data_IF_409686248093
#
_entry.id   IF_409686248093
#
_cell.length_a   1.000
_cell.length_b   1.000
_cell.length_c   1.000
_cell.angle_alpha   90.00
_cell.angle_beta   90.00
_cell.angle_gamma   90.00
#
_symmetry.space_group_name_H-M   'P 1'
#
loop_
_entity.id
_entity.type
_entity.pdbx_description
1 polymer ?
#
# COMPACT_ATOMS: atom_id res chain seq x y z
N UNK A 1 46.69 41.55 0.89
CA UNK A 1 45.38 42.01 1.42
C UNK A 1 44.85 41.11 1.49
N UNK A 2 44.59 40.76 2.88
CA UNK A 2 43.46 40.47 4.08
C UNK A 2 42.40 39.71 3.44
N UNK A 3 41.80 38.43 3.78
CA UNK A 3 41.50 37.85 5.10
C UNK A 3 40.09 38.85 5.67
N UNK A 4 39.40 37.83 5.22
CA UNK A 4 38.11 37.81 6.17
C UNK A 4 37.68 36.36 6.28
N UNK A 5 37.30 35.05 6.39
CA UNK A 5 37.69 34.94 8.02
C UNK A 5 36.78 35.66 9.06
N UNK A 6 35.49 33.95 8.86
CA UNK A 6 34.76 33.49 10.06
C UNK A 6 33.71 34.71 11.00
N UNK A 7 32.52 34.37 11.10
CA UNK A 7 31.66 33.82 12.28
C UNK A 7 30.77 33.19 12.28
N UNK A 8 30.90 31.76 12.31
CA UNK A 8 30.47 30.73 12.91
C UNK A 8 28.68 31.13 14.21
N UNK A 9 27.89 31.12 14.47
CA UNK A 9 26.92 30.80 15.16
C UNK A 9 25.97 29.50 15.05
N UNK A 10 26.14 28.80 16.06
CA UNK A 10 25.45 27.91 16.12
C UNK A 10 24.34 28.02 16.90
N UNK A 11 23.13 27.47 16.77
CA UNK A 11 21.65 27.73 17.57
C UNK A 11 21.36 26.17 17.31
N UNK A 12 21.99 25.68 18.73
CA UNK A 12 20.98 24.30 18.69
C UNK A 12 20.38 25.15 20.25
N UNK A 13 19.26 24.67 19.73
CA UNK A 13 18.34 24.90 20.61
C UNK A 13 17.96 23.16 21.15
N UNK A 14 18.21 22.82 22.20
CA UNK A 14 17.82 21.42 22.98
C UNK A 14 16.11 21.83 23.24
N UNK A 15 15.16 21.21 22.87
CA UNK A 15 13.84 20.53 23.05
C UNK A 15 14.35 19.13 23.65
N UNK A 16 14.70 19.23 24.67
CA UNK A 16 14.26 17.83 25.17
C UNK A 16 12.90 16.93 26.05
N UNK A 17 12.21 17.04 24.79
CA UNK A 17 11.29 15.90 25.22
C UNK A 17 11.23 14.61 26.24
N UNK A 18 10.70 14.61 27.40
CA UNK A 18 11.56 13.57 28.49
C UNK A 18 10.29 12.34 28.13
N UNK A 19 10.92 11.39 27.75
CA UNK A 19 10.24 9.73 28.07
C UNK A 19 9.66 9.81 29.19
N UNK A 20 7.79 10.02 29.22
CA UNK A 20 7.42 9.20 30.56
C UNK A 20 6.22 8.44 29.77
N UNK A 21 6.31 7.10 30.34
CA UNK A 21 5.36 5.96 30.23
C UNK A 21 4.31 6.20 31.41
N UNK A 22 2.88 6.62 30.83
CA UNK A 22 2.04 6.45 31.12
C UNK A 22 0.75 6.15 30.75
N UNK A 23 0.30 4.63 30.68
CA UNK A 23 -0.73 4.42 30.23
C UNK A 23 -2.22 4.80 30.41
N UNK A 24 -3.01 5.85 29.86
CA UNK A 24 -4.30 6.02 30.56
C UNK A 24 -5.52 6.30 28.75
N UNK A 25 -5.79 5.55 28.80
CA UNK A 25 -7.34 5.92 27.80
C UNK A 25 -7.67 7.03 28.86
N UNK A 26 -8.01 8.35 27.23
CA UNK A 26 -8.73 9.13 27.79
C UNK A 26 -9.59 9.92 26.35
N UNK A 27 -10.83 8.91 26.47
CA UNK A 27 -11.81 9.83 25.57
C UNK A 27 -12.00 10.98 25.72
N UNK A 28 -11.48 11.92 24.83
CA UNK A 28 -12.12 13.38 25.62
C UNK A 28 -13.16 13.52 24.36
N UNK A 29 -14.45 13.45 24.69
CA UNK A 29 -15.70 14.42 23.97
C UNK A 29 -15.40 16.02 24.06
N UNK A 30 -15.30 16.04 22.55
CA UNK A 30 -16.01 17.86 22.90
C UNK A 30 -16.99 18.03 22.29
N UNK A 31 -17.99 18.50 23.07
CA UNK A 31 -19.53 18.90 22.22
C UNK A 31 -19.37 20.47 22.16
N UNK A 32 -20.48 20.64 20.76
CA UNK A 32 -21.28 22.17 21.14
C UNK A 32 -21.01 22.54 19.55
N UNK A 33 -22.64 22.15 18.38
CA UNK A 33 -23.68 22.23 19.01
C UNK A 33 -24.38 21.45 17.42
N UNK A 34 -25.88 21.51 17.95
CA UNK A 34 -26.80 21.31 16.44
C UNK A 34 -27.40 20.02 16.71
N UNK A 35 -29.08 20.04 17.35
CA UNK A 35 -29.84 19.07 17.48
C UNK A 35 -30.43 18.69 16.42
N UNK A 36 -30.42 17.27 16.18
CA UNK A 36 -32.01 16.13 16.20
C UNK A 36 -31.74 14.64 16.81
N UNK A 37 -32.96 14.90 17.23
CA UNK A 37 -32.87 13.60 17.91
C UNK A 37 -33.01 12.07 17.27
N UNK A 38 -32.11 11.12 17.78
CA UNK A 38 -32.39 9.60 16.94
C UNK A 38 -31.50 8.85 18.09
N UNK A 39 -32.58 8.05 18.54
CA UNK A 39 -32.53 6.82 19.12
C UNK A 39 -31.16 6.34 19.32
N UNK A 40 -31.10 6.46 21.12
CA UNK A 40 -29.82 5.37 21.90
C UNK A 40 -29.39 4.11 21.04
N UNK A 41 -28.59 3.44 20.74
CA UNK A 41 -28.47 2.07 20.54
C UNK A 41 -27.69 1.77 21.65
N UNK A 42 -27.65 1.39 22.79
CA UNK A 42 -26.34 0.65 24.02
C UNK A 42 -25.72 -0.18 23.32
N UNK A 43 -24.13 -0.04 22.93
CA UNK A 43 -23.53 -0.92 23.25
C UNK A 43 -23.33 -1.99 24.52
N UNK A 44 -24.04 -2.98 24.31
CA UNK A 44 -23.72 -4.08 25.39
C UNK A 44 -22.50 -4.30 25.30
N UNK A 45 -21.48 -4.63 26.24
CA UNK A 45 -19.88 -5.07 26.59
C UNK A 45 -20.02 -6.12 26.79
N UNK A 46 -20.09 -7.57 25.46
CA UNK A 46 -19.91 -8.88 25.79
C UNK A 46 -18.87 -9.28 26.40
N UNK A 47 -18.78 -9.27 27.79
CA UNK A 47 -17.61 -10.19 28.45
C UNK A 47 -18.12 -11.44 27.99
N UNK A 48 -16.99 -12.31 27.43
CA UNK A 48 -16.76 -13.57 26.79
C UNK A 48 -16.08 -14.67 28.18
N UNK A 49 -16.63 -15.07 28.83
CA UNK A 49 -16.75 -15.90 29.64
C UNK A 49 -15.73 -17.28 29.01
N UNK A 50 -14.71 -17.56 29.86
CA UNK A 50 -14.00 -18.53 28.94
C UNK A 50 -14.41 -19.92 29.98
N UNK A 51 -14.44 -20.81 29.17
CA UNK A 51 -15.72 -22.39 29.87
C UNK A 51 -14.18 -22.95 30.31
N UNK A 52 -13.80 -23.06 31.27
CA UNK A 52 -13.79 -24.53 32.23
C UNK A 52 -12.70 -25.43 31.41
N UNK A 53 -11.47 -25.70 32.01
CA UNK A 53 -10.64 -26.47 32.03
C UNK A 53 -11.79 -27.92 33.04
N UNK A 54 -11.91 -28.91 31.49
CA UNK A 54 -12.10 -30.46 32.34
C UNK A 54 -10.88 -30.91 32.31
N UNK A 55 -10.15 -31.62 33.36
CA UNK A 55 -9.21 -32.88 33.28
C UNK A 55 -10.05 -34.34 32.70
N UNK A 56 -9.27 -34.75 32.22
CA UNK A 56 -9.56 -36.10 31.54
C UNK A 56 -8.68 -36.78 32.19
N UNK A 57 -8.22 -37.14 33.52
CA UNK A 57 -7.66 -38.52 33.83
C UNK A 57 -8.19 -39.92 33.46
N UNK A 58 -7.49 -40.48 32.76
CA UNK A 58 -7.26 -41.94 32.50
C UNK A 58 -6.89 -42.67 31.00
N UNK A 59 -5.99 -43.88 31.40
CA UNK A 59 -5.63 -44.63 30.04
C UNK A 59 -4.46 -45.13 29.41
N UNK A 60 -3.57 -45.17 30.62
CA UNK A 60 -2.32 -45.68 30.52
C UNK A 60 -2.21 -46.77 29.15
N UNK A 61 -2.08 -46.94 28.13
CA UNK A 61 -1.40 -47.76 27.18
C UNK A 61 -0.45 -47.77 26.15
N UNK A 62 0.91 -48.31 26.88
CA UNK A 62 2.37 -48.29 26.41
C UNK A 62 2.62 -48.96 25.46
N UNK A 63 2.18 -48.53 24.54
CA UNK A 63 2.34 -49.04 23.06
C UNK A 63 3.90 -48.27 22.51
N UNK A 64 5.16 -48.95 22.60
CA UNK A 64 6.16 -47.74 22.06
C UNK A 64 6.25 -48.08 20.58
N UNK A 65 5.57 -46.85 20.05
CA UNK A 65 5.56 -46.09 18.18
C UNK A 65 7.27 -45.45 18.48
N UNK A 66 7.95 -45.60 17.91
CA UNK A 66 9.13 -44.78 17.52
C UNK A 66 8.48 -43.45 16.62
N UNK A 67 8.76 -42.16 17.50
CA UNK A 67 8.52 -41.16 17.03
C UNK A 67 9.65 -41.16 15.96
N UNK A 68 9.05 -41.07 14.95
CA UNK A 68 9.18 -40.78 13.68
C UNK A 68 9.09 -39.01 13.52
N UNK A 69 10.42 -38.24 14.48
CA UNK A 69 10.33 -36.76 14.30
C UNK A 69 10.34 -36.25 12.58
N UNK A 70 9.54 -36.20 12.21
CA UNK A 70 9.14 -35.23 11.18
C UNK A 70 8.87 -34.02 11.78
N UNK A 71 9.81 -33.06 11.72
CA UNK A 71 9.48 -31.55 11.93
C UNK A 71 8.62 -31.41 11.19
N UNK A 72 7.44 -31.01 10.99
CA UNK A 72 6.33 -30.38 10.18
C UNK A 72 6.96 -29.04 9.81
N UNK A 73 7.47 -28.73 8.43
CA UNK A 73 7.63 -27.42 8.51
C UNK A 73 7.00 -26.10 8.69
N UNK A 74 7.38 -24.95 9.86
CA UNK A 74 6.83 -24.27 10.46
C UNK A 74 5.73 -23.71 8.67
N UNK A 75 5.00 -24.00 9.53
CA UNK A 75 3.56 -23.11 8.53
C UNK A 75 3.67 -21.72 8.78
N UNK A 76 4.85 -21.28 7.48
CA UNK A 76 4.79 -19.82 7.50
C UNK A 76 3.14 -19.03 6.82
N UNK A 77 2.87 -18.16 8.39
CA UNK A 77 0.96 -18.17 7.76
C UNK A 77 1.58 -16.77 6.12
N UNK A 78 0.39 -17.47 5.13
CA UNK A 78 1.01 -16.85 4.09
C UNK A 78 -0.07 -15.75 4.18
N UNK A 79 0.31 -14.22 4.58
CA UNK A 79 0.25 -13.30 4.05
C UNK A 79 0.95 -12.24 3.53
N UNK A 80 0.45 -11.09 3.64
CA UNK A 80 0.76 -10.08 2.79
C UNK A 80 2.57 -9.62 2.86
N UNK A 81 3.04 -9.97 2.02
CA UNK A 81 4.45 -9.32 1.90
C UNK A 81 4.57 -8.07 1.68
N UNK A 82 5.45 -7.14 2.91
CA UNK A 82 5.30 -5.72 3.02
C UNK A 82 6.79 -4.94 2.95
N UNK A 83 7.33 -4.75 2.23
CA UNK A 83 8.58 -3.93 2.51
C UNK A 83 8.88 -2.86 2.14
N UNK A 84 9.06 -2.02 2.68
CA UNK A 84 9.38 -0.45 2.87
C UNK A 84 10.69 -0.08 1.84
N UNK A 85 10.13 1.04 1.64
CA UNK A 85 10.84 1.75 -0.12
C UNK A 85 11.88 3.12 0.78
N UNK A 86 12.60 3.24 0.36
CA UNK A 86 13.30 4.68 0.81
C UNK A 86 13.20 5.16 -0.45
N UNK A 87 12.95 6.58 -0.90
CA UNK A 87 13.17 7.84 -2.10
C UNK A 87 14.94 7.89 -2.08
N UNK A 88 15.14 7.41 -3.66
CA UNK A 88 16.66 7.91 -3.81
C UNK A 88 16.57 8.85 -4.28
N UNK A 89 16.09 8.86 -5.91
CA UNK A 89 15.77 9.79 -6.71
C UNK A 89 14.26 10.05 -7.66
N UNK A 90 13.99 10.99 -7.54
CA UNK A 90 12.39 11.19 -8.91
C UNK A 90 12.80 12.19 -10.22
N UNK A 91 11.76 11.97 -10.90
CA UNK A 91 12.13 12.95 -12.24
C UNK A 91 10.77 12.78 -12.27
N UNK A 92 9.90 13.93 -12.74
CA UNK A 92 8.74 14.23 -13.59
C UNK A 92 8.71 15.12 -14.88
N UNK A 93 8.09 14.06 -15.65
CA UNK A 93 7.78 14.77 -17.19
C UNK A 93 6.05 15.04 -17.33
N UNK A 94 6.12 15.88 -18.56
CA UNK A 94 4.04 15.96 -18.70
C UNK A 94 3.87 14.16 -18.95
N UNK A 95 2.81 14.13 -19.09
CA UNK A 95 2.20 12.64 -19.42
C UNK A 95 2.05 12.57 -20.66
N UNK A 96 2.11 11.54 -21.40
CA UNK A 96 1.67 11.04 -22.73
C UNK A 96 -0.25 11.70 -22.76
N UNK A 97 -0.41 11.52 -23.75
CA UNK A 97 -1.82 11.48 -24.19
C UNK A 97 -2.89 10.41 -23.43
N UNK A 98 -1.79 9.18 -24.15
CA UNK A 98 -2.63 7.77 -24.17
C UNK A 98 -2.60 7.68 -22.64
N UNK A 99 -2.39 8.07 -21.88
CA UNK A 99 -2.31 7.64 -20.23
C UNK A 99 -3.39 8.95 -19.84
N UNK A 100 -4.66 8.31 -19.79
CA UNK A 100 -5.22 9.35 -19.02
C UNK A 100 -5.34 9.27 -17.27
N UNK A 101 -5.75 10.33 -16.49
CA UNK A 101 -5.12 10.97 -15.16
C UNK A 101 -6.74 9.98 -14.32
N UNK A 102 -6.18 8.83 -13.39
CA UNK A 102 -7.11 8.51 -13.00
C UNK A 102 -8.12 9.10 -12.25
N UNK A 103 -9.53 9.56 -12.60
CA UNK A 103 -10.23 10.18 -11.92
C UNK A 103 -9.99 11.46 -12.28
N UNK A 104 -9.68 11.66 -13.95
CA UNK A 104 -10.08 12.82 -14.81
C UNK A 104 -11.42 14.00 -14.69
N UNK A 105 -12.04 13.10 -14.52
CA UNK A 105 -13.28 13.82 -13.94
C UNK A 105 -13.63 15.18 -12.97
N UNK A 106 -12.46 14.61 -11.87
CA UNK A 106 -13.16 14.87 -10.91
C UNK A 106 -11.72 15.93 -10.64
N UNK A 107 -10.68 15.99 -11.41
CA UNK A 107 -9.54 16.44 -11.67
C UNK A 107 -9.23 18.09 -12.60
N UNK A 108 -10.69 18.61 -12.98
CA UNK A 108 -10.80 19.67 -13.85
C UNK A 108 -9.82 21.10 -13.35
N UNK A 109 -9.30 21.09 -14.05
CA UNK A 109 -7.83 22.04 -13.89
C UNK A 109 -6.42 21.78 -13.44
N UNK A 110 -6.73 20.52 -13.12
CA UNK A 110 -5.14 19.79 -12.69
C UNK A 110 -4.52 19.37 -14.25
N UNK A 111 -3.53 19.26 -14.37
CA UNK A 111 -2.55 18.39 -15.26
C UNK A 111 -1.73 17.50 -14.73
N UNK A 112 -1.91 16.38 -15.45
CA UNK A 112 -1.15 15.02 -15.50
C UNK A 112 0.41 15.44 -15.63
N UNK A 113 0.96 14.61 -14.37
CA UNK A 113 2.77 14.53 -14.85
C UNK A 113 2.96 13.42 -14.08
N UNK A 114 3.60 12.22 -15.42
CA UNK A 114 4.44 10.75 -15.11
C UNK A 114 5.83 10.89 -14.45
N UNK A 115 5.74 10.89 -13.19
CA UNK A 115 6.54 10.75 -12.08
C UNK A 115 7.28 9.48 -12.13
N UNK A 116 8.61 9.49 -12.35
CA UNK A 116 9.55 8.08 -12.54
C UNK A 116 9.83 8.17 -11.20
N UNK A 117 10.19 7.47 -9.95
CA UNK A 117 10.61 7.15 -8.71
C UNK A 117 11.66 5.83 -9.04
N UNK A 118 12.91 6.38 -8.70
CA UNK A 118 13.80 5.29 -8.07
C UNK A 118 13.86 5.35 -6.28
N UNK A 119 13.72 3.98 -6.28
CA UNK A 119 13.64 3.42 -4.66
C UNK A 119 14.58 2.55 -4.31
N UNK A 120 15.29 2.60 -2.91
CA UNK A 120 15.99 1.59 -2.24
C UNK A 120 14.73 0.50 -1.11
N UNK A 121 15.27 -0.85 -1.71
CA UNK A 121 14.18 -1.44 -0.87
C UNK A 121 15.02 -1.70 0.63
N UNK A 122 14.35 -1.39 1.43
CA UNK A 122 14.47 -1.49 2.95
C UNK A 122 14.97 -2.90 3.26
N UNK A 123 14.12 -3.70 2.91
CA UNK A 123 14.07 -5.37 3.45
C UNK A 123 14.33 -6.29 2.05
N UNK A 124 15.09 -7.13 2.23
CA UNK A 124 15.45 -8.00 1.07
C UNK A 124 13.63 -9.13 0.78
N UNK A 125 13.62 -9.01 -0.52
CA UNK A 125 12.43 -10.10 -0.41
C UNK A 125 12.82 -11.63 -0.33
N UNK A 126 11.59 -12.21 0.55
CA UNK A 126 12.03 -13.56 1.14
C UNK A 126 11.74 -14.50 -0.22
N UNK A 127 11.24 -13.70 -1.47
CA UNK A 127 10.88 -15.00 -2.84
C UNK A 127 10.54 -13.74 -3.54
N UNK A 128 10.84 -14.31 -4.77
CA UNK A 128 10.32 -13.79 -6.00
C UNK A 128 8.78 -13.36 -6.06
N UNK A 129 8.29 -11.66 -6.00
CA UNK A 129 7.17 -11.21 -5.60
C UNK A 129 6.86 -11.03 -7.60
N UNK A 130 5.84 -11.02 -7.97
CA UNK A 130 5.15 -10.56 -9.30
C UNK A 130 3.89 -9.27 -8.85
N UNK A 131 3.67 -8.69 -9.86
CA UNK A 131 2.75 -7.98 -9.75
C UNK A 131 2.70 -7.34 -8.22
N UNK A 132 3.30 -6.33 -8.29
CA UNK A 132 3.58 -5.64 -6.79
C UNK A 132 2.97 -4.14 -6.49
N UNK A 133 2.31 -4.27 -6.01
CA UNK A 133 1.90 -2.93 -5.54
C UNK A 133 2.72 -1.88 -4.82
N UNK A 134 2.62 -0.44 -4.99
CA UNK A 134 3.01 0.64 -4.09
C UNK A 134 2.06 1.44 -3.99
N UNK A 135 1.95 1.34 -2.20
CA UNK A 135 1.53 2.25 -1.22
C UNK A 135 2.03 3.79 -0.66
N UNK A 136 1.36 4.09 -0.06
CA UNK A 136 1.97 5.46 0.64
C UNK A 136 1.25 6.48 0.48
N UNK A 137 2.09 7.62 0.88
CA UNK A 137 1.53 9.10 0.84
C UNK A 137 2.83 9.64 -0.10
N UNK A 138 2.20 10.55 -0.69
CA UNK A 138 3.17 11.85 -1.53
C UNK A 138 2.35 13.09 -1.69
N UNK A 139 2.86 13.84 -1.14
CA UNK A 139 3.03 15.20 -0.82
C UNK A 139 3.44 16.02 -1.44
N UNK A 140 3.57 17.43 -1.81
CA UNK A 140 3.76 18.45 -2.06
C UNK A 140 4.61 18.87 -1.06
N UNK A 141 5.94 19.15 -1.38
CA UNK A 141 6.77 19.54 -0.07
C UNK A 141 6.52 21.00 0.64
N UNK A 142 6.03 21.95 -0.70
CA UNK A 142 5.66 23.03 0.02
C UNK A 142 4.15 23.62 -0.04
N UNK A 143 3.13 23.16 -0.23
CA UNK A 143 1.44 23.10 0.15
C UNK A 143 1.63 21.72 1.35
N UNK A 144 1.78 21.14 1.33
CA UNK A 144 1.79 19.84 2.00
C UNK A 144 0.49 18.97 1.77
N UNK A 145 -0.08 19.60 -0.02
CA UNK A 145 -1.11 18.81 -0.42
C UNK A 145 -0.98 17.63 -0.93
N UNK A 146 -2.09 16.32 -1.48
CA UNK A 146 -1.82 15.68 -1.86
C UNK A 146 -1.39 15.57 -3.34
N UNK A 147 -0.74 15.01 -4.04
CA UNK A 147 0.02 15.11 -5.54
C UNK A 147 -1.15 13.83 -6.24
N UNK A 148 -1.57 12.87 -4.93
CA UNK A 148 -2.20 11.55 -5.46
C UNK A 148 -3.60 11.71 -5.84
N UNK A 149 -4.17 11.86 -7.19
CA UNK A 149 -5.93 12.46 -7.29
C UNK A 149 -6.28 11.34 -6.72
N UNK A 150 -6.16 10.53 -6.17
CA UNK A 150 -7.21 9.04 -5.14
C UNK A 150 -7.22 9.79 -3.47
N UNK A 151 -6.53 10.62 -3.32
CA UNK A 151 -6.45 10.57 -1.96
C UNK A 151 -6.12 12.36 -1.68
N UNK A 152 -7.00 12.97 -2.17
CA UNK A 152 -6.77 14.19 -1.64
C UNK A 152 -6.80 14.91 -0.35
N UNK A 153 -7.67 14.19 0.45
CA UNK A 153 -7.75 14.80 1.93
C UNK A 153 -6.70 14.04 2.59
N UNK A 154 -5.56 12.92 2.39
CA UNK A 154 -4.69 12.58 3.08
C UNK A 154 -5.11 11.82 4.32
N UNK A 155 -6.32 11.61 4.28
CA UNK A 155 -7.22 9.94 5.52
C UNK A 155 -7.01 9.13 5.67
N UNK A 156 -6.82 8.70 4.63
CA UNK A 156 -6.68 7.40 4.17
C UNK A 156 -5.29 6.86 3.62
N UNK A 157 -4.45 5.98 3.59
CA UNK A 157 -3.91 5.71 2.56
C UNK A 157 -4.43 5.48 1.05
N UNK A 158 -3.40 6.22 0.31
CA UNK A 158 -4.13 6.65 -1.13
C UNK A 158 -4.86 5.39 -1.56
N UNK A 159 -4.14 3.77 -1.06
CA UNK A 159 -4.12 2.87 -1.97
C UNK A 159 -3.09 2.49 -2.89
N UNK A 160 -2.93 1.42 -3.73
CA UNK A 160 -2.39 1.47 -4.49
C UNK A 160 -2.43 2.87 -5.34
N UNK A 161 -0.80 2.95 -5.91
CA UNK A 161 -0.61 4.10 -6.87
C UNK A 161 0.46 3.84 -8.15
N UNK A 162 0.79 2.85 -7.95
CA UNK A 162 1.74 2.27 -8.71
C UNK A 162 1.96 0.76 -9.14
N UNK A 163 2.55 -0.27 -10.03
CA UNK A 163 2.53 -1.59 -9.84
C UNK A 163 3.98 -1.62 -10.14
N UNK A 164 4.60 -2.68 -10.24
CA UNK A 164 5.77 -2.79 -10.20
C UNK A 164 5.60 -4.54 -11.04
N UNK A 165 6.50 -4.55 -11.94
CA UNK A 165 6.10 -6.15 -12.80
C UNK A 165 6.30 -6.95 -11.46
N UNK A 166 7.99 -7.00 -11.24
CA UNK A 166 8.43 -8.47 -10.26
C UNK A 166 9.26 -7.33 -9.52
N UNK A 167 9.95 -8.34 -8.06
CA UNK A 167 10.85 -8.03 -6.93
C UNK A 167 11.76 -9.45 -6.92
N UNK A 168 12.56 -8.99 -6.86
CA UNK A 168 13.61 -10.54 -6.73
C UNK A 168 13.99 -9.95 -5.48
N UNK A 169 14.00 -11.07 -4.85
CA UNK A 169 15.51 -11.48 -3.25
C UNK A 169 17.00 -10.44 -3.62
N UNK A 170 17.15 -10.51 -5.06
CA UNK A 170 18.32 -10.03 -5.56
C UNK A 170 18.44 -8.33 -5.91
N UNK A 171 17.32 -7.64 -5.97
CA UNK A 171 16.84 -6.23 -6.08
C UNK A 171 17.38 -6.04 -4.39
N UNK A 172 18.09 -4.38 -5.34
CA UNK A 172 18.40 -3.36 -4.13
C UNK A 172 17.40 -2.01 -4.61
N UNK A 173 17.37 -1.82 -5.26
CA UNK A 173 16.24 -0.92 -6.13
C UNK A 173 14.96 -0.90 -6.99
N UNK A 174 14.62 -0.42 -6.97
CA UNK A 174 13.19 -0.60 -8.07
C UNK A 174 12.97 0.86 -8.53
N UNK A 175 12.56 0.61 -9.59
CA UNK A 175 11.96 1.89 -10.65
C UNK A 175 10.33 1.63 -10.56
N UNK A 176 9.36 2.76 -10.44
CA UNK A 176 8.21 2.26 -10.45
C UNK A 176 7.49 3.88 -10.96
N UNK A 177 6.76 3.99 -11.91
CA UNK A 177 6.43 5.13 -12.75
C UNK A 177 5.14 5.44 -12.00
N UNK A 178 4.08 6.75 -11.55
CA UNK A 178 2.88 6.97 -11.31
C UNK A 178 2.62 8.53 -11.48
N UNK A 179 1.06 8.80 -11.61
CA UNK A 179 0.71 9.88 -12.08
C UNK A 179 0.30 11.11 -10.70
N UNK A 180 0.97 12.24 -10.84
CA UNK A 180 1.01 13.00 -10.07
C UNK A 180 -0.19 13.89 -10.46
N UNK A 181 -0.83 14.39 -10.02
CA UNK A 181 -1.81 15.16 -10.45
C UNK A 181 -1.68 17.05 -9.73
N UNK A 182 -1.08 17.97 -10.83
CA UNK A 182 -0.57 19.32 -9.91
C UNK A 182 -1.21 20.38 -10.64
N UNK A 183 -1.93 21.51 -9.64
CA UNK A 183 -2.20 22.64 -10.31
C UNK A 183 -1.64 22.78 -11.82
N UNK A 184 -2.62 23.64 -13.17
CA UNK A 184 -1.83 23.98 -13.64
C UNK A 184 -1.19 25.51 -14.08
N UNK A 185 -1.68 26.42 -12.86
CA UNK A 185 -0.53 27.60 -12.59
C UNK A 185 1.06 27.27 -12.30
N UNK A 186 0.99 26.09 -11.77
CA UNK A 186 2.41 26.40 -11.29
C UNK A 186 3.14 25.83 -12.37
N UNK A 187 4.36 27.01 -12.15
CA UNK A 187 5.51 27.07 -13.56
C UNK A 187 6.21 25.27 -13.46
N UNK A 188 6.67 23.99 -14.31
CA UNK A 188 7.25 23.48 -13.96
C UNK A 188 8.50 23.43 -14.82
N UNK A 189 8.53 24.41 -15.43
CA UNK A 189 10.37 24.68 -16.04
C UNK A 189 11.14 24.89 -15.22
N UNK A 190 10.53 25.87 -14.16
CA UNK A 190 11.67 26.57 -13.01
C UNK A 190 12.28 25.21 -12.03
N UNK A 191 11.74 24.08 -12.37
CA UNK A 191 11.99 23.06 -11.16
C UNK A 191 12.88 22.04 -11.53
N UNK A 192 14.05 21.94 -11.51
CA UNK A 192 15.31 20.87 -11.63
C UNK A 192 14.58 19.26 -12.07
N UNK A 193 13.51 18.78 -11.08
CA UNK A 193 12.74 17.77 -10.94
C UNK A 193 11.88 17.34 -12.18
N UNK A 194 11.50 18.55 -12.53
CA UNK A 194 10.28 18.72 -13.38
C UNK A 194 8.67 19.14 -13.07
N UNK A 195 9.19 18.56 -11.20
CA UNK A 195 8.29 19.10 -10.17
C UNK A 195 8.95 19.79 -8.97
N UNK A 196 8.08 20.19 -8.33
CA UNK A 196 8.91 21.54 -7.61
C UNK A 196 8.98 20.11 -5.91
N UNK A 197 9.35 19.97 -5.00
CA UNK A 197 10.01 18.91 -3.97
C UNK A 197 8.73 18.19 -3.45
N UNK A 198 8.66 16.84 -3.55
CA UNK A 198 8.39 15.73 -3.41
C UNK A 198 7.83 15.49 -1.87
N UNK A 199 7.10 15.20 -0.97
CA UNK A 199 7.50 14.39 0.29
C UNK A 199 6.76 12.99 0.35
N UNK A 200 7.52 12.15 0.49
CA UNK A 200 7.15 11.00 0.40
C UNK A 200 6.93 9.92 1.43
N UNK A 201 6.33 9.79 2.80
CA UNK A 201 5.83 9.28 3.70
C UNK A 201 4.98 7.70 3.72
N UNK A 202 5.19 7.11 4.43
CA UNK A 202 5.22 5.44 4.74
C UNK A 202 4.94 4.65 3.24
N UNK A 203 6.13 5.18 2.08
CA UNK A 203 5.99 4.34 1.07
C UNK A 203 6.53 2.87 1.65
N UNK A 204 6.04 1.75 0.81
CA UNK A 204 5.91 0.48 0.73
C UNK A 204 5.38 -0.28 -0.52
N UNK A 205 5.80 -1.23 -0.74
CA UNK A 205 5.47 -2.20 -1.79
C UNK A 205 4.56 -3.47 -0.89
N UNK A 206 3.72 -3.90 -1.65
CA UNK A 206 2.79 -4.97 -1.06
C UNK A 206 2.42 -5.78 -1.57
N UNK A 207 2.62 -7.03 -1.75
CA UNK A 207 2.87 -8.28 -2.83
C UNK A 207 1.76 -9.13 -1.62
N UNK A 208 0.74 -9.74 -2.79
CA UNK A 208 -0.60 -10.50 -1.53
C UNK A 208 -0.65 -11.80 -2.03
N UNK A 209 -0.21 -12.89 -1.45
CA UNK A 209 -0.04 -14.79 -2.16
C UNK A 209 -1.18 -14.41 -2.49
N UNK A 210 -0.64 -15.09 -4.29
CA UNK A 210 -2.10 -15.45 -4.98
C UNK A 210 -2.55 -14.63 -5.87
N UNK A 211 -2.05 -13.17 -5.92
CA UNK A 211 -0.97 -12.72 -6.79
C UNK A 211 -2.22 -11.78 -8.34
N UNK A 212 -3.50 -12.21 -8.48
CA UNK A 212 -3.78 -12.01 -9.65
C UNK A 212 -5.40 -10.92 -9.46
N UNK A 213 -5.36 -10.60 -8.07
CA UNK A 213 -6.48 -10.19 -7.35
C UNK A 213 -6.85 -8.14 -8.34
N UNK A 214 -5.93 -7.77 -9.26
CA UNK A 214 -5.81 -6.59 -9.78
C UNK A 214 -5.26 -6.41 -11.50
N UNK A 215 -5.20 -7.67 -12.28
CA UNK A 215 -5.16 -7.98 -13.47
C UNK A 215 -6.44 -7.01 -13.87
N UNK A 216 -5.94 -6.33 -15.15
CA UNK A 216 -7.21 -5.57 -15.82
C UNK A 216 -8.26 -6.90 -16.71
N UNK A 217 -9.15 -6.45 -15.87
CA UNK A 217 -10.60 -7.46 -15.91
C UNK A 217 -10.92 -7.71 -17.11
N UNK A 218 -10.56 -8.86 -18.11
CA UNK A 218 -10.86 -9.42 -19.34
C UNK A 218 -12.06 -8.56 -19.82
N UNK A 219 -12.58 -8.04 -20.43
CA UNK A 219 -13.84 -8.07 -21.56
C UNK A 219 -14.93 -9.29 -21.68
N UNK A 220 -14.10 -10.35 -21.48
CA UNK A 220 -14.49 -11.72 -21.48
C UNK A 220 -14.62 -11.86 -19.66
N UNK A 221 -13.91 -11.50 -19.29
CA UNK A 221 -14.49 -11.86 -17.52
C UNK A 221 -15.89 -10.81 -16.90
N UNK A 222 -16.31 -10.09 -17.65
CA UNK A 222 -17.16 -9.21 -17.11
C UNK A 222 -18.39 -9.61 -17.62
N UNK A 223 -17.76 -10.07 -18.99
CA UNK A 223 -19.21 -10.73 -19.78
C UNK A 223 -18.53 -11.18 -21.07
N UNK A 224 -18.73 -12.47 -20.89
CA UNK A 224 -18.44 -13.85 -21.81
C UNK A 224 -19.57 -13.74 -23.01
N UNK A 225 -20.22 -13.15 -23.43
CA UNK A 225 -20.94 -13.36 -24.56
C UNK A 225 -21.43 -11.52 -25.11
N UNK A 226 -20.22 -10.85 -24.94
CA UNK A 226 -20.08 -9.32 -25.36
C UNK A 226 -19.06 -9.38 -26.20
N UNK A 227 -19.82 -8.86 -27.48
CA UNK A 227 -19.07 -8.90 -28.64
C UNK A 227 -17.37 -7.69 -27.98
N UNK A 228 -17.30 -7.33 -27.32
CA UNK A 228 -15.98 -7.30 -26.77
C UNK A 228 -15.34 -8.68 -26.39
N UNK A 229 -15.51 -9.37 -25.62
CA UNK A 229 -15.02 -10.59 -26.12
C UNK A 229 -14.61 -10.70 -26.83
N UNK A 230 -15.34 -11.35 -27.93
CA UNK A 230 -14.89 -11.79 -29.09
C UNK A 230 -14.39 -11.44 -29.96
N UNK A 231 -14.09 -9.81 -30.00
CA UNK A 231 -12.66 -9.19 -30.53
C UNK A 231 -11.42 -9.16 -29.60
N UNK A 232 -11.48 -9.21 -28.58
CA UNK A 232 -10.37 -9.65 -27.48
C UNK A 232 -9.69 -11.02 -27.74
N UNK A 233 -11.08 -12.14 -28.28
CA UNK A 233 -9.92 -13.65 -28.73
C UNK A 233 -9.85 -13.64 -30.01
N UNK A 234 -10.32 -13.09 -30.80
CA UNK A 234 -9.42 -12.86 -32.19
C UNK A 234 -8.15 -12.32 -31.90
N UNK A 235 -7.44 -11.34 -30.94
CA UNK A 235 -6.33 -10.68 -31.23
C UNK A 235 -5.39 -11.47 -30.22
N UNK A 236 -5.95 -12.11 -28.83
CA UNK A 236 -5.33 -12.92 -27.78
C UNK A 236 -5.69 -14.05 -28.18
N UNK A 237 -6.62 -14.73 -28.62
CA UNK A 237 -6.52 -16.63 -28.63
C UNK A 237 -8.39 -16.50 -27.80
N UNK A 238 -8.87 -17.84 -27.80
CA UNK A 238 -10.07 -18.11 -26.66
C UNK A 238 -9.60 -18.11 -25.80
N UNK A 239 -10.70 -17.63 -24.80
CA UNK A 239 -10.66 -17.45 -23.48
C UNK A 239 -10.75 -18.44 -22.45
N UNK A 240 -9.99 -19.26 -22.07
CA UNK A 240 -9.84 -20.72 -21.16
C UNK A 240 -10.35 -20.25 -19.79
N UNK A 241 -11.79 -19.82 -19.67
CA UNK A 241 -12.49 -19.99 -18.25
C UNK A 241 -11.36 -20.78 -16.95
N UNK A 242 -11.03 -21.99 -17.82
CA UNK A 242 -10.64 -23.04 -16.87
C UNK A 242 -9.39 -22.80 -15.64
N UNK A 243 -8.54 -22.02 -16.65
CA UNK A 243 -7.03 -21.75 -15.58
C UNK A 243 -6.93 -20.54 -14.30
N UNK A 244 -7.48 -19.66 -14.70
CA UNK A 244 -7.96 -18.41 -13.61
C UNK A 244 -8.86 -18.98 -12.73
N UNK A 245 -9.92 -19.91 -12.53
CA UNK A 245 -10.62 -20.27 -11.77
C UNK A 245 -10.40 -21.59 -10.79
N UNK A 246 -9.78 -22.06 -11.62
CA UNK A 246 -9.26 -23.78 -10.95
C UNK A 246 -7.78 -22.84 -10.17
N UNK A 247 -6.95 -22.21 -10.41
CA UNK A 247 -5.74 -21.66 -9.46
C UNK A 247 -6.11 -21.10 -8.65
N UNK A 248 -7.32 -20.23 -7.94
CA UNK A 248 -7.71 -19.69 -6.64
C UNK A 248 -7.71 -20.70 -6.00
N UNK A 249 -6.90 -21.01 -5.07
CA UNK A 249 -6.52 -21.71 -3.91
C UNK A 249 -7.54 -22.91 -3.45
N UNK A 250 -7.23 -23.76 -3.30
CA UNK A 250 -8.16 -25.29 -3.16
C UNK A 250 -8.33 -24.53 -1.25
N UNK A 251 -8.09 -24.10 -0.83
CA UNK A 251 -8.68 -23.34 0.55
C UNK A 251 -10.06 -22.72 0.67
N UNK A 252 -10.66 -22.17 -0.40
CA UNK A 252 -11.66 -21.46 -0.73
C UNK A 252 -12.53 -22.18 -0.72
N UNK A 253 -12.92 -23.58 -1.52
CA UNK A 253 -13.78 -24.30 -1.89
C UNK A 253 -14.39 -25.18 -0.66
N UNK A 254 -14.02 -25.38 0.55
CA UNK A 254 -14.47 -25.58 1.74
C UNK A 254 -15.03 -25.02 3.02
N UNK A 255 -16.23 -24.12 2.80
CA UNK A 255 -16.91 -23.33 3.67
C UNK A 255 -18.20 -23.16 3.49
#
# INVERSE_FOLDING_TARGET
>A
MLLRLIVYVALISELCCAFLPQNNYICATRSNHGAKSGSRGDCAALSAKLPGRRSFVGGLVTTSVLPLIYSVPSAEAVGPVKIPLNVVSYSAKPCPKDKPIPGEKAMKGMRGLCVTVEAALGDKSPKDLDKVGVYGFVTDGFTGESVLANNPDLSTDAGQFAMVESVTPSDKSITFEFVAAVPMEKDIEKEENGIGKLNFQSLRVISFPGGQQYGAINPCEMDEFSGECDAWEEENGPYVKADFMIKSNSRTKGR
#
